data_IF_804283692825
#
_entry.id   IF_804283692825
#
_cell.length_a   1.000
_cell.length_b   1.000
_cell.length_c   1.000
_cell.angle_alpha   90.00
_cell.angle_beta   90.00
_cell.angle_gamma   90.00
#
_symmetry.space_group_name_H-M   'P 1'
#
loop_
_entity.id
_entity.type
_entity.pdbx_description
1 polymer ?
#
# COMPACT_ATOMS: atom_id res chain seq x y z
N UNK A 1 10.21 -9.74 -7.20
CA UNK A 1 8.55 -9.81 -7.17
C UNK A 1 7.91 -8.96 -8.10
N UNK A 2 6.74 -9.11 -8.91
CA UNK A 2 6.15 -8.22 -9.69
C UNK A 2 5.10 -8.35 -9.09
N UNK A 3 4.04 -6.62 -8.66
CA UNK A 3 2.48 -6.73 -8.66
C UNK A 3 1.81 -6.90 -10.57
N UNK A 4 0.50 -7.32 -10.53
CA UNK A 4 -0.05 -7.59 -11.99
C UNK A 4 -1.41 -7.76 -11.33
N UNK A 5 -1.89 -7.44 -12.16
CA UNK A 5 -3.32 -7.50 -11.83
C UNK A 5 -3.78 -9.11 -10.91
N UNK A 6 -5.03 -8.86 -10.72
CA UNK A 6 -5.48 -10.61 -10.16
C UNK A 6 -6.34 -11.06 -10.92
N UNK A 7 -6.39 -12.36 -11.87
CA UNK A 7 -7.24 -13.04 -12.56
C UNK A 7 -8.33 -13.19 -11.82
N UNK A 8 -8.58 -13.99 -10.97
CA UNK A 8 -9.52 -14.77 -9.78
C UNK A 8 -10.40 -13.02 -8.74
N UNK A 9 -11.22 -13.94 -9.02
CA UNK A 9 -12.77 -13.02 -8.12
C UNK A 9 -12.34 -13.66 -6.57
N UNK A 10 -11.24 -13.33 -5.65
CA UNK A 10 -10.94 -13.58 -4.40
C UNK A 10 -11.00 -12.82 -4.19
N UNK A 11 -11.45 -12.88 -2.28
CA UNK A 11 -11.01 -11.74 -1.19
C UNK A 11 -9.89 -11.04 -1.45
N UNK A 12 -9.50 -10.26 -0.53
CA UNK A 12 -8.33 -9.47 -0.45
C UNK A 12 -7.80 -10.62 1.02
N UNK A 13 -6.56 -10.55 1.10
CA UNK A 13 -5.80 -11.59 1.77
C UNK A 13 -5.06 -10.74 3.14
N UNK A 14 -5.18 -9.00 3.21
CA UNK A 14 -5.06 -8.27 4.11
C UNK A 14 -5.90 -8.16 5.48
N UNK A 15 -5.49 -9.64 6.37
CA UNK A 15 -6.73 -9.98 7.11
C UNK A 15 -8.17 -9.33 7.68
N UNK A 16 -8.59 -8.21 8.25
CA UNK A 16 -9.79 -8.30 8.58
C UNK A 16 -10.43 -7.43 6.81
N UNK A 17 -9.69 -6.98 6.04
CA UNK A 17 -10.01 -6.38 4.51
C UNK A 17 -11.42 -7.47 3.98
N UNK A 18 -12.50 -6.70 3.64
CA UNK A 18 -13.67 -7.79 3.40
C UNK A 18 -13.29 -6.93 1.46
N UNK A 19 -12.56 -6.10 1.44
CA UNK A 19 -12.82 -6.23 -0.38
C UNK A 19 -12.20 -7.06 -1.06
N UNK A 20 -12.76 -6.96 -2.57
CA UNK A 20 -12.00 -8.23 -3.68
C UNK A 20 -10.84 -7.44 -3.84
N UNK A 21 -10.07 -8.26 -4.30
CA UNK A 21 -8.24 -8.34 -4.60
C UNK A 21 -8.72 -7.96 -5.90
N UNK A 22 -7.35 -6.60 -6.51
CA UNK A 22 -7.37 -6.12 -7.88
C UNK A 22 -6.20 -6.50 -8.04
N UNK A 23 -5.16 -6.75 -7.86
CA UNK A 23 -3.61 -6.67 -7.54
C UNK A 23 -3.13 -8.27 -7.08
N UNK A 24 -2.24 -8.92 -7.38
CA UNK A 24 -1.73 -10.13 -7.10
C UNK A 24 -0.26 -10.25 -6.85
N UNK A 25 0.15 -9.94 -5.52
CA UNK A 25 1.98 -9.43 -5.03
C UNK A 25 2.41 -11.07 -5.88
N UNK A 26 3.28 -11.05 -7.11
CA UNK A 26 4.19 -12.63 -7.09
C UNK A 26 5.51 -12.25 -6.99
N UNK A 27 5.40 -13.20 -5.60
CA UNK A 27 7.52 -13.26 -5.55
C UNK A 27 7.94 -14.48 -6.10
N UNK A 28 9.45 -14.05 -6.02
CA UNK A 28 9.99 -14.90 -7.23
C UNK A 28 11.20 -15.52 -5.94
N UNK A 29 10.99 -17.25 -6.58
CA UNK A 29 12.25 -17.96 -5.65
C UNK A 29 11.50 -18.17 -4.19
N UNK A 30 10.28 -18.40 -4.28
CA UNK A 30 9.96 -18.99 -3.16
C UNK A 30 9.08 -20.05 -3.51
N UNK A 31 8.66 -21.43 -2.53
CA UNK A 31 8.00 -22.65 -2.82
C UNK A 31 6.25 -22.18 -2.94
N UNK A 32 5.80 -23.34 -3.11
CA UNK A 32 4.00 -23.55 -3.56
C UNK A 32 3.54 -22.52 -2.90
N UNK A 33 2.69 -21.63 -3.66
CA UNK A 33 1.66 -20.83 -3.30
C UNK A 33 1.95 -19.53 -3.18
N UNK A 34 3.43 -18.80 -4.09
CA UNK A 34 3.62 -17.32 -3.62
C UNK A 34 2.80 -16.50 -4.07
N UNK A 35 1.76 -15.87 -4.01
CA UNK A 35 0.62 -15.20 -4.27
C UNK A 35 0.18 -14.38 -3.39
N UNK A 36 0.16 -13.25 -3.20
CA UNK A 36 -0.65 -12.46 -2.06
C UNK A 36 -1.52 -11.69 -3.32
N UNK A 37 -2.53 -11.59 -2.88
CA UNK A 37 -3.92 -11.00 -3.27
C UNK A 37 -4.17 -9.90 -2.55
N UNK A 38 -4.42 -8.66 -2.99
CA UNK A 38 -4.81 -7.41 -2.69
C UNK A 38 -5.52 -6.67 -3.19
N UNK A 39 -6.65 -5.66 -2.61
CA UNK A 39 -7.14 -4.74 -2.63
C UNK A 39 -6.73 -3.25 -2.85
N UNK A 40 -6.85 -2.60 -4.00
CA UNK A 40 -6.37 -1.22 -4.15
C UNK A 40 -6.21 -0.42 -2.86
N UNK A 41 -7.35 -0.20 -2.09
CA UNK A 41 -6.82 0.59 -0.55
C UNK A 41 -6.33 0.08 0.28
N UNK A 42 -5.79 -1.57 0.56
CA UNK A 42 -4.96 -1.83 1.20
C UNK A 42 -3.18 -1.76 0.71
N UNK A 43 -2.81 -2.18 -0.66
CA UNK A 43 -2.05 -1.64 -1.46
C UNK A 43 -1.37 0.05 -0.92
N UNK A 44 -2.60 1.14 -1.19
CA UNK A 44 -2.16 2.54 -0.84
C UNK A 44 -1.83 2.64 0.71
N UNK A 45 -2.55 2.08 1.13
CA UNK A 45 -1.89 2.28 2.71
C UNK A 45 -0.63 1.69 3.19
N UNK A 46 -0.43 0.26 2.44
CA UNK A 46 0.93 -0.08 2.57
C UNK A 46 1.79 0.40 2.22
N UNK A 47 1.70 1.44 0.62
CA UNK A 47 2.79 2.03 0.28
C UNK A 47 3.10 3.27 1.24
N UNK A 48 1.81 4.21 2.30
CA UNK A 48 2.08 4.76 3.02
C UNK A 48 2.60 4.59 4.17
N UNK A 49 2.60 3.74 4.67
CA UNK A 49 3.14 3.09 6.06
C UNK A 49 4.79 2.48 5.45
N UNK A 50 5.24 2.07 4.35
CA UNK A 50 6.51 2.00 3.50
C UNK A 50 6.95 3.01 3.40
N UNK A 51 6.71 4.30 3.26
CA UNK A 51 6.98 5.45 2.77
C UNK A 51 7.41 5.87 4.16
N UNK A 52 6.66 5.95 4.98
CA UNK A 52 6.81 6.80 6.19
C UNK A 52 7.83 5.79 6.92
N UNK A 53 8.33 4.49 6.81
CA UNK A 53 9.45 3.52 7.21
C UNK A 53 11.01 4.02 6.99
N UNK A 54 10.87 4.10 5.40
CA UNK A 54 11.88 3.35 4.67
C UNK A 54 12.38 4.90 3.78
N UNK A 55 11.66 5.78 3.43
CA UNK A 55 11.32 6.88 2.68
C UNK A 55 12.12 7.98 3.94
N UNK A 56 13.68 8.20 4.18
CA UNK A 56 13.27 9.48 4.79
C UNK A 56 13.15 11.08 4.56
N UNK A 57 11.99 11.49 5.05
CA UNK A 57 11.29 12.64 5.10
C UNK A 57 12.38 13.63 4.47
N UNK A 58 13.02 14.21 3.34
CA UNK A 58 13.90 14.71 2.98
C UNK A 58 13.49 16.03 3.48
N UNK A 59 14.13 16.92 3.96
CA UNK A 59 13.97 18.55 4.30
C UNK A 59 12.65 19.62 4.05
N UNK A 60 13.02 19.36 2.22
CA UNK A 60 11.71 19.73 1.24
C UNK A 60 10.21 18.88 1.83
N UNK A 61 10.17 17.83 2.01
CA UNK A 61 8.57 16.81 2.39
C UNK A 61 8.52 17.67 3.61
N UNK A 62 9.12 17.98 4.56
CA UNK A 62 8.84 18.73 6.00
C UNK A 62 8.63 20.27 5.70
N UNK A 63 8.62 20.89 5.15
CA UNK A 63 8.68 22.22 4.94
C UNK A 63 6.96 22.30 4.45
N UNK A 64 6.50 21.40 3.20
CA UNK A 64 4.87 21.44 2.58
C UNK A 64 4.00 21.03 3.78
N UNK A 65 4.30 20.13 5.06
CA UNK A 65 3.41 19.76 5.77
C UNK A 65 3.23 20.40 6.71
N UNK A 66 4.35 21.55 6.96
CA UNK A 66 3.63 22.84 8.07
C UNK A 66 3.38 23.97 7.17
N UNK A 67 2.84 23.92 5.81
CA UNK A 67 2.18 24.79 5.33
C UNK A 67 1.07 24.44 4.89
N UNK A 68 0.36 23.05 5.51
CA UNK A 68 -0.88 22.98 4.89
C UNK A 68 -1.53 22.50 6.65
N UNK A 69 -0.47 22.88 7.63
CA UNK A 69 -0.99 23.17 9.01
C UNK A 69 -1.88 24.25 9.26
N UNK A 70 -1.49 25.52 8.68
CA UNK A 70 -2.78 26.86 8.92
C UNK A 70 -3.77 26.76 8.20
N UNK A 71 -4.75 26.53 8.41
CA UNK A 71 -6.05 26.86 8.15
C UNK A 71 -7.48 25.74 9.22
N UNK A 72 -7.84 27.20 9.93
CA UNK A 72 -9.27 26.76 10.79
C UNK A 72 -9.05 26.54 12.18
N UNK A 73 -8.78 27.43 12.98
CA UNK A 73 -9.34 27.76 14.04
C UNK A 73 -9.99 29.27 13.93
N UNK A 74 -11.55 29.38 13.90
CA UNK A 74 -12.30 30.69 13.93
C UNK A 74 -13.43 30.65 15.10
#
# INVERSE_FOLDING_TARGET
MKLIKTPYKIRCEMGACRNFAERTIVMDRVSIKNHLHVCGNCLQTLYKLIGEEFVPKSIETLKMSRKRGVKNEA
#
